data_IF_859014762300
#
_entry.id   IF_859014762300
#
_cell.length_a   1.000
_cell.length_b   1.000
_cell.length_c   1.000
_cell.angle_alpha   90.00
_cell.angle_beta   90.00
_cell.angle_gamma   90.00
#
_symmetry.space_group_name_H-M   'P 1'
#
loop_
_entity.id
_entity.type
_entity.pdbx_description
1 polymer ?
#
# COMPACT_ATOMS: atom_id res chain seq x y z
N UNK A 1 9.45 9.82 -23.06
CA UNK A 1 9.96 11.63 -22.36
C UNK A 1 11.13 11.41 -22.00
N UNK A 2 11.61 10.60 -20.85
CA UNK A 2 13.01 10.58 -20.10
C UNK A 2 14.43 10.62 -21.49
N UNK A 3 14.35 9.81 -21.98
CA UNK A 3 15.63 9.88 -23.54
C UNK A 3 15.88 10.67 -24.09
N UNK A 4 14.65 11.78 -24.48
CA UNK A 4 14.64 12.79 -25.12
C UNK A 4 15.75 14.41 -24.06
N UNK A 5 15.43 14.03 -22.75
CA UNK A 5 16.25 14.98 -21.91
C UNK A 5 17.82 14.08 -21.86
N UNK A 6 18.06 12.96 -21.82
CA UNK A 6 19.43 12.75 -21.99
C UNK A 6 19.57 11.91 -20.58
N UNK A 7 18.12 11.35 -20.31
CA UNK A 7 17.81 10.09 -19.27
C UNK A 7 18.01 8.94 -19.98
N UNK A 8 18.71 8.35 -20.10
CA UNK A 8 18.55 6.87 -20.61
C UNK A 8 18.76 5.36 -19.56
N UNK A 9 17.56 5.57 -18.70
CA UNK A 9 17.37 4.62 -17.82
C UNK A 9 16.20 3.75 -18.53
N UNK A 10 16.58 2.53 -18.48
CA UNK A 10 14.77 1.42 -18.71
C UNK A 10 15.22 0.90 -17.71
N UNK A 11 13.91 0.49 -16.92
CA UNK A 11 12.98 -0.96 -17.40
C UNK A 11 11.61 -0.66 -17.88
N UNK A 12 11.00 0.44 -18.34
CA UNK A 12 9.36 -0.16 -18.44
C UNK A 12 8.72 -0.55 -19.38
N UNK A 13 9.77 -0.77 -20.76
CA UNK A 13 9.08 -1.61 -21.74
C UNK A 13 9.41 -3.28 -21.63
N UNK A 14 10.42 -3.42 -21.61
CA UNK A 14 10.97 -5.02 -21.01
C UNK A 14 11.06 -5.67 -19.71
N UNK A 15 10.78 -4.50 -18.56
CA UNK A 15 11.22 -4.71 -17.30
C UNK A 15 9.94 -6.53 -17.01
N UNK A 16 9.36 -6.48 -17.56
CA UNK A 16 8.86 -8.02 -17.65
C UNK A 16 9.42 -9.18 -17.75
N UNK A 17 10.51 -8.67 -18.69
CA UNK A 17 11.58 -10.02 -18.90
C UNK A 17 12.82 -9.74 -17.63
N UNK A 18 12.91 -9.49 -17.03
CA UNK A 18 13.87 -9.39 -16.14
C UNK A 18 13.38 -9.04 -14.84
N UNK A 19 12.27 -8.55 -14.18
CA UNK A 19 11.84 -8.37 -13.05
C UNK A 19 10.38 -9.37 -12.82
N UNK A 20 10.29 -10.08 -11.92
CA UNK A 20 9.36 -10.75 -11.42
C UNK A 20 8.08 -9.58 -11.92
N UNK A 21 6.52 -9.85 -12.69
CA UNK A 21 5.74 -8.50 -12.72
C UNK A 21 4.65 -8.89 -12.15
N UNK A 22 4.27 -8.88 -10.75
CA UNK A 22 2.95 -8.46 -9.91
C UNK A 22 2.50 -7.80 -10.86
N UNK A 23 1.61 -7.88 -12.11
CA UNK A 23 0.59 -7.17 -12.88
C UNK A 23 -0.91 -7.15 -12.14
N UNK A 24 -0.77 -6.06 -11.44
CA UNK A 24 -2.34 -5.11 -10.85
C UNK A 24 -3.25 -4.42 -11.77
N UNK A 25 -4.45 -4.70 -11.43
CA UNK A 25 -5.33 -3.55 -12.73
C UNK A 25 -4.84 -1.96 -12.37
N UNK A 26 -4.51 -1.16 -13.07
CA UNK A 26 -3.87 -0.23 -12.85
C UNK A 26 -4.79 1.17 -12.19
N UNK A 27 -6.17 1.22 -12.62
CA UNK A 27 -6.75 1.65 -12.03
C UNK A 27 -7.13 1.67 -10.56
N UNK A 28 -6.97 0.46 -9.91
CA UNK A 28 -7.28 0.44 -8.54
C UNK A 28 -6.27 0.41 -7.84
N UNK A 29 -4.59 0.22 -8.32
CA UNK A 29 -3.78 0.29 -8.00
C UNK A 29 -3.68 2.18 -7.41
N UNK A 30 -3.74 2.65 -8.80
CA UNK A 30 -3.87 4.56 -8.18
C UNK A 30 -4.97 4.77 -7.38
N UNK A 31 -5.33 4.25 -7.41
CA UNK A 31 -6.95 4.47 -6.10
C UNK A 31 -6.53 3.97 -4.60
N UNK A 32 -5.60 2.85 -4.81
CA UNK A 32 -4.99 2.12 -3.68
C UNK A 32 -3.53 3.72 -3.18
N UNK A 33 -3.14 4.13 -4.15
CA UNK A 33 -2.02 4.83 -3.72
C UNK A 33 -2.52 6.30 -3.22
N UNK A 34 -3.75 6.97 -3.99
CA UNK A 34 -4.80 7.98 -3.15
C UNK A 34 -4.51 7.72 -1.79
N UNK A 35 -5.48 6.57 -1.57
CA UNK A 35 -5.63 6.52 -0.29
C UNK A 35 -4.04 6.24 0.54
N UNK A 36 -3.16 5.32 0.14
CA UNK A 36 -2.25 5.63 1.05
C UNK A 36 -1.19 7.14 1.45
N UNK A 37 -1.31 7.76 0.18
CA UNK A 37 -0.99 9.29 0.21
C UNK A 37 -1.78 10.15 1.48
N UNK A 38 -3.01 10.07 1.58
CA UNK A 38 -3.49 10.65 2.41
C UNK A 38 -3.33 10.09 3.49
N UNK A 39 -3.00 9.14 3.86
CA UNK A 39 -2.80 8.67 5.30
C UNK A 39 -0.79 8.66 5.86
N UNK A 40 -0.32 9.08 4.59
CA UNK A 40 1.49 8.66 4.83
C UNK A 40 1.36 9.44 6.03
N UNK A 41 1.32 10.34 6.57
CA UNK A 41 1.72 11.63 7.94
C UNK A 41 1.43 10.46 8.87
N UNK A 42 0.70 9.64 9.19
CA UNK A 42 0.08 8.73 10.40
C UNK A 42 0.45 7.38 10.39
N UNK A 43 0.85 6.82 8.95
CA UNK A 43 1.07 5.37 8.69
C UNK A 43 2.22 5.72 8.03
N UNK A 44 2.67 4.17 8.41
CA UNK A 44 3.64 3.34 8.25
C UNK A 44 3.59 2.37 6.77
N UNK A 45 3.72 2.02 5.35
CA UNK A 45 3.22 1.23 4.84
C UNK A 45 4.48 0.29 4.43
N UNK A 46 4.75 -0.85 3.89
CA UNK A 46 5.23 -1.72 3.20
C UNK A 46 5.02 -2.67 2.67
N UNK A 47 5.43 -3.07 1.49
CA UNK A 47 5.74 -4.24 0.23
C UNK A 47 5.03 -5.71 1.45
N UNK A 48 4.31 -6.43 0.89
CA UNK A 48 4.37 -7.47 1.27
C UNK A 48 4.64 -9.13 0.12
N UNK A 49 4.85 -9.81 0.47
CA UNK A 49 5.31 -11.13 -0.13
C UNK A 49 4.35 -11.64 -0.71
N UNK A 50 2.66 -11.79 -0.39
CA UNK A 50 2.06 -12.10 -0.55
C UNK A 50 1.57 -11.72 -1.63
N UNK A 51 1.30 -11.02 -2.03
CA UNK A 51 1.32 -10.05 -3.66
C UNK A 51 2.04 -10.82 -4.71
N UNK A 52 2.41 -11.99 -4.63
CA UNK A 52 3.21 -12.57 -5.50
C UNK A 52 2.13 -13.75 -5.76
N UNK A 53 1.50 -14.22 -4.75
CA UNK A 53 0.68 -15.84 -4.01
C UNK A 53 -0.90 -15.11 -4.89
N UNK A 54 -1.25 -13.78 -4.99
CA UNK A 54 -3.10 -13.07 -5.08
C UNK A 54 -2.68 -12.85 -6.50
N UNK A 55 -4.17 -12.96 -7.24
CA UNK A 55 -4.58 -12.40 -8.12
C UNK A 55 -4.15 -10.98 -8.47
N UNK A 56 -4.56 -10.58 -9.83
CA UNK A 56 -4.53 -9.05 -10.39
C UNK A 56 -5.26 -8.18 -9.50
N UNK A 57 -6.66 -8.20 -9.02
CA UNK A 57 -7.43 -7.87 -8.46
C UNK A 57 -7.43 -7.66 -7.32
N UNK A 58 -6.60 -7.92 -6.61
CA UNK A 58 -5.92 -7.97 -4.88
C UNK A 58 -4.67 -7.62 -5.03
N UNK A 59 -4.31 -6.65 -3.95
CA UNK A 59 -3.35 -6.18 -3.17
C UNK A 59 -3.30 -6.43 -1.57
N UNK A 60 -2.11 -6.85 -1.11
CA UNK A 60 -1.86 -7.08 -0.14
C UNK A 60 -0.87 -5.93 0.34
N UNK A 61 -1.03 -5.25 1.68
CA UNK A 61 -0.39 -4.19 1.92
C UNK A 61 0.03 -4.14 3.35
N UNK A 62 1.01 -4.24 3.90
CA UNK A 62 1.68 -4.03 5.38
C UNK A 62 1.15 -2.64 5.62
N UNK A 63 0.87 -2.07 6.58
CA UNK A 63 0.65 -0.95 7.62
C UNK A 63 0.67 -0.65 8.81
N UNK A 64 0.81 -0.02 9.45
CA UNK A 64 0.88 0.24 11.28
C UNK A 64 0.92 2.06 10.82
N UNK A 65 -0.09 2.19 12.03
CA UNK A 65 -0.15 3.48 12.98
C UNK A 65 1.38 4.03 12.89
N UNK A 66 2.18 5.25 12.57
CA UNK A 66 2.92 5.75 12.72
C UNK A 66 3.01 7.31 13.26
N UNK A 67 3.64 7.31 14.37
CA UNK A 67 3.61 8.71 15.41
C UNK A 67 5.10 8.88 15.47
N UNK A 68 6.34 8.19 15.32
CA UNK A 68 7.67 8.63 15.54
C UNK A 68 9.22 8.62 14.56
N UNK A 69 9.95 9.30 15.04
CA UNK A 69 10.82 9.60 14.03
C UNK A 69 11.60 8.37 14.02
N UNK A 70 11.11 7.34 14.71
CA UNK A 70 12.08 6.12 14.12
C UNK A 70 11.47 5.00 13.24
N UNK A 71 12.48 4.10 12.52
CA UNK A 71 11.05 3.17 11.70
C UNK A 71 10.30 2.26 12.74
N UNK A 72 9.26 1.86 12.33
CA UNK A 72 8.81 0.92 12.91
C UNK A 72 9.21 -0.70 13.14
N UNK A 73 9.17 -1.29 14.59
CA UNK A 73 9.16 -2.50 14.34
C UNK A 73 8.69 -3.43 13.21
N UNK A 74 9.15 -4.62 12.52
CA UNK A 74 8.80 -5.35 11.96
C UNK A 74 7.00 -5.71 12.38
N UNK A 75 7.07 -6.25 13.53
CA UNK A 75 5.84 -6.88 14.19
C UNK A 75 4.91 -6.13 14.69
N UNK A 76 5.21 -4.81 14.18
CA UNK A 76 4.35 -3.45 14.10
C UNK A 76 3.20 -3.71 13.13
N UNK A 77 3.81 -3.82 11.96
CA UNK A 77 2.71 -3.85 10.84
C UNK A 77 1.46 -4.91 11.01
N UNK A 78 0.51 -4.48 9.68
CA UNK A 78 -0.52 -6.11 10.67
C UNK A 78 -0.96 -5.67 8.68
N UNK A 79 -1.27 -6.82 7.86
CA UNK A 79 -2.11 -7.09 6.78
C UNK A 79 -3.19 -6.76 6.34
N UNK A 80 -3.22 -5.84 5.59
CA UNK A 80 -4.59 -5.77 4.85
C UNK A 80 -4.48 -6.04 3.32
N UNK A 81 -5.95 -6.80 3.40
CA UNK A 81 -6.21 -7.21 1.92
C UNK A 81 -6.88 -6.05 0.98
N UNK A 82 -6.81 -5.42 -0.34
CA UNK A 82 -7.25 -4.52 -0.65
C UNK A 82 -8.02 -5.08 -1.86
N UNK A 83 -9.07 -4.73 -2.22
CA UNK A 83 -9.73 -4.80 -3.53
C UNK A 83 -10.00 -3.59 -4.34
N UNK A 84 -10.78 -3.80 -5.34
CA UNK A 84 -11.72 -2.44 -5.84
C UNK A 84 -12.85 -2.27 -5.00
N UNK A 85 -13.31 -3.40 -4.04
CA UNK A 85 -14.71 -2.60 -3.23
C UNK A 85 -14.64 -3.03 -1.89
N UNK A 86 -13.77 -3.81 -1.67
CA UNK A 86 -13.07 -4.26 -0.27
C UNK A 86 -11.76 -3.57 0.56
N UNK A 87 -11.73 -3.29 1.78
CA UNK A 87 -10.36 -3.36 2.56
C UNK A 87 -10.79 -4.38 3.73
N UNK A 88 -9.92 -4.85 4.09
CA UNK A 88 -10.17 -5.99 4.98
C UNK A 88 -8.88 -5.86 5.76
N UNK A 89 -8.55 -6.17 7.42
CA UNK A 89 -6.97 -6.65 7.78
C UNK A 89 -7.42 -8.65 8.14
N UNK A 90 -5.96 -8.75 7.28
CA UNK A 90 -5.89 -10.45 7.60
C UNK A 90 -5.54 -10.59 9.05
N UNK A 91 -5.76 -11.97 9.58
CA UNK A 91 -5.54 -12.64 10.43
C UNK A 91 -3.75 -13.06 10.60
N UNK A 92 -3.40 -13.21 9.73
CA UNK A 92 -1.94 -13.67 9.32
C UNK A 92 -1.31 -12.59 9.57
N UNK A 93 0.08 -12.81 9.32
CA UNK A 93 0.93 -11.87 9.49
C UNK A 93 2.11 -12.19 8.16
N UNK A 94 3.39 -11.47 8.04
CA UNK A 94 4.24 -12.12 7.08
C UNK A 94 4.95 -12.87 6.95
N UNK A 95 5.32 -13.77 8.49
CA UNK A 95 6.01 -14.55 8.95
C UNK A 95 5.39 -16.20 8.62
N UNK A 96 4.31 -15.84 8.27
CA UNK A 96 3.22 -17.18 7.85
C UNK A 96 3.63 -17.55 6.85
N UNK A 97 3.59 -19.23 7.10
CA UNK A 97 3.85 -20.10 5.98
C UNK A 97 3.11 -19.98 4.34
N UNK A 98 1.78 -20.26 4.65
CA UNK A 98 0.47 -20.28 3.38
C UNK A 98 -0.07 -18.92 3.63
N UNK A 99 -0.23 -18.13 2.43
CA UNK A 99 -1.05 -17.53 2.43
C UNK A 99 -2.74 -18.31 3.11
N UNK A 100 -3.12 -16.40 3.64
CA UNK A 100 -4.56 -17.18 4.26
C UNK A 100 -5.79 -16.06 3.85
N UNK A 101 -7.05 -15.84 3.49
CA UNK A 101 -7.63 -14.69 3.36
C UNK A 101 -8.65 -14.68 4.63
N UNK A 102 -8.28 -15.24 5.52
CA UNK A 102 -9.16 -15.27 6.96
C UNK A 102 -8.90 -14.14 7.74
N UNK A 103 -10.20 -12.84 7.77
CA UNK A 103 -10.27 -11.66 8.68
C UNK A 103 -10.17 -11.51 9.63
N UNK A 104 -9.16 -10.67 10.73
CA UNK A 104 -8.58 -10.46 11.89
C UNK A 104 -10.27 -10.79 12.87
N UNK A 105 -10.44 -11.16 13.73
CA UNK A 105 -11.72 -11.10 14.30
C UNK A 105 -11.79 -9.91 14.55
N UNK A 106 -13.50 -9.33 14.49
CA UNK A 106 -14.43 -8.10 14.55
C UNK A 106 -13.24 -6.99 13.69
N UNK A 107 -13.01 -7.31 12.95
CA UNK A 107 -12.24 -6.22 11.93
C UNK A 107 -14.12 -6.58 11.19
N UNK A 108 -14.45 -5.25 10.39
CA UNK A 108 -15.37 -4.87 10.06
C UNK A 108 -14.89 -4.73 8.50
N UNK A 109 -15.41 -4.95 6.87
CA UNK A 109 -14.71 -4.76 6.01
C UNK A 109 -15.34 -3.44 5.59
N UNK A 110 -14.43 -2.47 5.17
CA UNK A 110 -14.30 -1.19 4.27
C UNK A 110 -14.48 -0.90 3.07
N UNK A 111 -14.97 0.06 2.49
CA UNK A 111 -15.09 0.30 0.90
C UNK A 111 -13.57 0.85 0.01
N UNK A 112 -12.57 0.35 0.75
CA UNK A 112 -11.20 0.95 0.72
C UNK A 112 -10.07 1.20 1.82
N UNK A 113 -8.89 0.98 1.93
CA UNK A 113 -7.68 1.04 2.39
C UNK A 113 -8.07 2.46 3.61
N UNK A 114 -8.02 3.89 3.30
CA UNK A 114 -8.13 4.33 3.78
C UNK A 114 -9.06 4.63 5.21
N UNK A 115 -10.35 4.31 4.46
CA UNK A 115 -11.16 3.80 5.84
C UNK A 115 -11.31 2.36 6.71
N UNK A 116 -10.62 1.54 6.32
CA UNK A 116 -10.06 0.62 6.89
C UNK A 116 -8.88 1.35 7.89
N UNK A 117 -8.12 2.06 7.77
CA UNK A 117 -7.14 2.50 8.65
C UNK A 117 -7.95 3.10 9.71
N UNK A 118 -8.52 4.38 9.18
CA UNK A 118 -9.43 4.93 9.84
C UNK A 118 -10.38 4.03 11.32
N UNK A 119 -10.70 3.22 10.31
CA UNK A 119 -11.79 3.05 11.73
C UNK A 119 -10.70 1.80 12.86
N UNK A 120 -9.64 1.75 12.80
CA UNK A 120 -8.41 1.18 13.38
C UNK A 120 -7.55 2.36 13.90
N UNK A 121 -7.73 3.29 13.71
CA UNK A 121 -6.62 4.66 14.10
C UNK A 121 -6.89 5.12 15.26
N UNK A 122 -5.76 5.48 15.76
CA UNK A 122 -5.94 5.92 17.41
C UNK A 122 -6.65 7.82 17.04
N UNK A 123 -6.85 8.67 18.18
CA UNK A 123 -7.22 9.74 17.99
C UNK A 123 -5.99 10.92 18.06
N UNK A 124 -4.72 10.61 17.78
CA UNK A 124 -3.83 11.22 17.20
C UNK A 124 -3.54 10.73 16.09
N UNK A 125 -3.93 10.07 15.07
CA UNK A 125 -3.55 9.64 14.05
C UNK A 125 -4.94 10.28 13.53
N UNK A 126 -6.32 10.23 13.81
CA UNK A 126 -7.21 11.08 13.49
C UNK A 126 -7.24 12.34 13.40
N UNK A 127 -6.34 13.42 14.47
CA UNK A 127 -5.58 14.34 14.11
C UNK A 127 -4.53 14.75 13.01
N UNK A 128 -3.63 14.18 13.26
CA UNK A 128 -2.80 13.97 11.71
C UNK A 128 -3.12 13.76 10.95
N UNK A 129 -4.06 13.15 10.06
CA UNK A 129 -5.01 13.25 9.09
C UNK A 129 -5.87 14.56 8.34
N UNK A 130 -6.70 15.32 9.54
CA UNK A 130 -7.25 16.37 9.43
C UNK A 130 -5.99 17.29 8.92
N UNK A 131 -4.66 17.28 9.33
CA UNK A 131 -3.22 18.38 9.58
C UNK A 131 -2.69 18.00 8.17
N UNK A 132 -3.17 16.82 7.60
CA UNK A 132 -2.37 16.48 6.38
C UNK A 132 -2.50 17.53 5.47
N UNK A 133 -1.44 17.94 4.64
CA UNK A 133 -0.85 18.91 3.43
C UNK A 133 -1.47 18.19 2.48
N UNK A 134 -2.23 19.17 1.44
CA UNK A 134 -2.69 18.87 0.18
C UNK A 134 -1.36 18.20 -0.66
N UNK A 135 -0.83 19.25 -0.53
CA UNK A 135 1.26 19.11 -1.16
C UNK A 135 1.81 17.92 -1.05
N UNK A 136 1.51 17.58 0.33
CA UNK A 136 2.14 16.28 0.91
C UNK A 136 1.62 14.96 0.36
N UNK A 137 -0.01 15.01 0.21
CA UNK A 137 -0.61 14.39 -0.27
C UNK A 137 -0.58 14.15 -1.61
N UNK A 138 -0.42 14.89 -2.68
CA UNK A 138 -0.07 15.49 -3.97
C UNK A 138 1.25 14.49 -4.28
N UNK A 139 2.57 15.18 -3.68
CA UNK A 139 3.85 14.70 -3.88
C UNK A 139 4.43 12.96 -3.51
N UNK A 140 3.41 12.85 -2.69
CA UNK A 140 3.42 10.81 -2.00
C UNK A 140 2.55 10.33 -3.11
N UNK A 141 1.44 10.60 -3.54
CA UNK A 141 0.62 9.84 -4.97
C UNK A 141 1.71 10.01 -5.59
N UNK A 142 2.48 11.15 -6.41
CA UNK A 142 3.35 11.29 -7.16
C UNK A 142 4.25 10.00 -7.46
N UNK A 143 5.18 10.15 -6.03
CA UNK A 143 6.01 9.05 -5.88
C UNK A 143 5.72 7.78 -6.11
N UNK A 144 4.33 7.51 -5.13
CA UNK A 144 4.07 5.77 -5.38
C UNK A 144 3.47 5.69 -6.88
N UNK A 145 2.95 6.54 -7.56
CA UNK A 145 2.79 6.14 -8.85
C UNK A 145 3.90 6.08 -9.87
N UNK A 146 4.78 6.80 -9.54
CA UNK A 146 5.89 6.78 -10.67
C UNK A 146 6.95 5.52 -10.04
N UNK A 147 7.17 4.97 -9.05
CA UNK A 147 7.80 4.02 -8.25
C UNK A 147 6.78 2.66 -8.82
N UNK A 148 5.66 2.75 -8.87
CA UNK A 148 4.65 1.21 -8.87
C UNK A 148 5.01 0.42 -7.98
N UNK A 149 4.99 0.52 -6.67
CA UNK A 149 5.49 -0.30 -5.92
C UNK A 149 5.11 -1.77 -5.79
N UNK A 150 3.39 -1.79 -6.15
CA UNK A 150 3.05 -3.04 -6.25
C UNK A 150 2.57 -3.81 -7.63
N UNK A 151 3.53 -3.43 -8.47
CA UNK A 151 3.49 -3.47 -10.02
C UNK A 151 5.06 -4.89 -10.21
N UNK A 152 6.21 -4.56 -9.30
CA UNK A 152 7.40 -5.43 -9.52
C UNK A 152 7.55 -6.17 -8.16
N UNK A 153 8.00 -7.41 -8.23
CA UNK A 153 8.49 -8.35 -7.28
C UNK A 153 9.91 -8.89 -7.69
#
# INVERSE_FOLDING_TARGET
MLRAVGINLFPYRDGDKYVSICKKEESFVDTLYQHMAVSASCCSYTWSKWNSDIGQEKVVVQACEWNSPKIPSEESYQLYLASERICCKLKMTEYDREFSEEIFPQTQMHPGLYHMIRDGGSDEMMRKLKETSVVFIDCVHQLLSATNVFMYS
#
